data_IF_622336594682
#
_entry.id   IF_622336594682
#
_cell.length_a   1.000
_cell.length_b   1.000
_cell.length_c   1.000
_cell.angle_alpha   90.00
_cell.angle_beta   90.00
_cell.angle_gamma   90.00
#
_symmetry.space_group_name_H-M   'P 1'
#
loop_
_entity.id
_entity.type
_entity.pdbx_description
1 polymer ?
#
# COMPACT_ATOMS: atom_id res chain seq x y z
N UNK A 1 11.37 12.25 -18.82
CA UNK A 1 10.72 12.26 -18.11
C UNK A 1 9.09 13.02 -17.73
N UNK A 2 7.93 13.20 -17.82
CA UNK A 2 7.24 14.32 -18.17
C UNK A 2 6.67 14.51 -16.27
N UNK A 3 7.42 15.03 -15.50
CA UNK A 3 7.16 15.74 -14.51
C UNK A 3 5.35 16.08 -14.16
N UNK A 4 4.92 14.70 -14.10
CA UNK A 4 3.07 14.17 -14.02
C UNK A 4 3.35 14.21 -12.42
N UNK A 5 2.21 14.93 -11.69
CA UNK A 5 2.20 14.58 -10.54
C UNK A 5 0.53 13.83 -10.26
N UNK A 6 0.77 13.26 -9.56
CA UNK A 6 -0.39 12.10 -9.59
C UNK A 6 -0.91 11.99 -7.72
N UNK A 7 -2.29 12.56 -7.98
CA UNK A 7 -2.75 12.61 -6.27
C UNK A 7 -3.34 11.71 -5.77
N UNK A 8 -3.60 10.83 -4.50
CA UNK A 8 -3.78 10.01 -3.80
C UNK A 8 -4.73 10.24 -2.53
N UNK A 9 -6.33 9.76 -2.78
CA UNK A 9 -6.63 9.39 -0.91
C UNK A 9 -6.46 7.90 -0.42
N UNK A 10 -6.10 8.50 0.88
CA UNK A 10 -5.70 7.23 1.55
C UNK A 10 -7.53 6.31 1.83
N UNK A 11 -7.35 5.06 1.65
CA UNK A 11 -8.61 4.16 2.11
C UNK A 11 -8.50 3.20 3.02
N UNK A 12 -7.26 2.83 2.83
CA UNK A 12 -7.33 1.91 4.40
C UNK A 12 -5.79 1.67 4.58
N UNK A 13 -5.60 1.63 5.59
CA UNK A 13 -4.49 1.56 6.61
C UNK A 13 -4.57 0.07 7.40
N UNK A 14 -3.49 -0.77 7.28
CA UNK A 14 -3.82 -1.85 7.66
C UNK A 14 -2.20 -2.62 8.06
N UNK A 15 -2.17 -3.46 9.31
CA UNK A 15 -1.05 -4.25 9.57
C UNK A 15 -1.39 -5.54 9.43
N UNK A 16 -0.51 -6.42 8.66
CA UNK A 16 -0.64 -8.08 8.10
C UNK A 16 1.05 -8.43 8.83
N UNK A 17 0.51 -9.95 8.75
CA UNK A 17 1.66 -10.38 8.80
C UNK A 17 2.24 -10.70 7.63
N UNK A 18 4.13 -10.70 7.41
CA UNK A 18 4.71 -11.01 6.59
C UNK A 18 4.28 -11.60 5.83
N UNK A 19 3.53 -12.96 5.56
CA UNK A 19 3.31 -14.01 4.87
C UNK A 19 2.01 -13.68 4.17
N UNK A 20 1.14 -12.75 4.81
CA UNK A 20 0.23 -12.18 3.97
C UNK A 20 0.39 -11.03 2.73
N UNK A 21 0.41 -11.48 1.65
CA UNK A 21 0.65 -11.59 0.20
C UNK A 21 -0.79 -10.80 -0.51
N UNK A 22 -1.84 -11.37 0.03
CA UNK A 22 -2.99 -10.76 -0.77
C UNK A 22 -3.17 -9.23 -0.98
N UNK A 23 -2.10 -7.93 -0.82
CA UNK A 23 -2.48 -6.77 -1.06
C UNK A 23 -1.59 -6.81 -2.53
N UNK A 24 -0.17 -7.47 -2.75
CA UNK A 24 0.58 -7.43 -4.07
C UNK A 24 0.29 -7.50 -5.52
N UNK A 25 -1.22 -8.16 -5.19
CA UNK A 25 -1.78 -8.00 -6.90
C UNK A 25 -1.96 -7.49 -7.48
N UNK A 26 -2.31 -6.81 -8.37
CA UNK A 26 -2.99 -5.90 -9.48
C UNK A 26 -4.42 -5.90 -9.24
N UNK A 27 -4.90 -4.70 -9.36
CA UNK A 27 -6.32 -4.15 -9.02
C UNK A 27 -7.19 -3.37 -10.28
N UNK A 28 -8.50 -3.90 -10.69
CA UNK A 28 -9.34 -3.54 -11.73
C UNK A 28 -9.32 -1.62 -11.20
N UNK A 29 -8.84 -1.33 -10.55
CA UNK A 29 -8.60 0.34 -10.54
C UNK A 29 -7.47 0.74 -10.30
N UNK A 30 -7.32 2.27 -10.12
CA UNK A 30 -5.85 2.68 -9.99
C UNK A 30 -6.04 3.18 -8.61
N UNK A 31 -4.78 1.87 -7.92
CA UNK A 31 -4.56 2.19 -6.79
C UNK A 31 -2.99 1.84 -6.49
N UNK A 32 -2.66 3.22 -5.05
CA UNK A 32 -1.59 3.07 -4.72
C UNK A 32 -1.46 2.48 -3.58
N UNK A 33 -0.32 1.47 -3.49
CA UNK A 33 -0.56 0.60 -2.32
C UNK A 33 1.26 0.62 -1.47
N UNK A 34 1.27 1.11 -0.45
CA UNK A 34 2.25 1.49 0.39
C UNK A 34 2.73 0.53 0.67
N UNK A 35 3.86 -0.65 1.00
CA UNK A 35 3.69 -1.51 1.39
C UNK A 35 5.56 -1.52 2.64
N UNK A 36 5.42 -1.14 3.90
CA UNK A 36 6.76 -1.39 4.70
C UNK A 36 6.58 -2.05 5.84
N UNK A 37 7.94 -2.36 6.49
CA UNK A 37 7.73 -3.09 7.81
C UNK A 37 7.29 -2.32 8.66
N UNK A 38 6.89 -2.97 9.71
CA UNK A 38 6.41 -2.66 11.14
C UNK A 38 6.10 -3.50 12.39
N UNK A 39 5.93 -2.96 13.41
CA UNK A 39 6.26 -4.20 14.24
C UNK A 39 7.83 -4.30 14.92
N UNK A 40 7.75 -4.85 15.98
CA UNK A 40 9.31 -4.96 16.52
C UNK A 40 10.21 -5.99 15.82
N UNK A 41 11.43 -5.33 15.73
CA UNK A 41 11.92 -6.49 14.88
C UNK A 41 11.45 -6.83 13.60
N UNK A 42 10.75 -6.21 12.83
CA UNK A 42 9.79 -6.39 11.65
C UNK A 42 9.49 -7.21 10.97
N UNK A 43 8.36 -7.78 12.32
CA UNK A 43 7.35 -8.80 12.48
C UNK A 43 6.06 -9.13 11.69
N UNK A 44 6.11 -7.50 11.12
CA UNK A 44 4.64 -6.71 10.70
C UNK A 44 5.01 -6.32 9.43
N UNK A 45 3.79 -5.87 8.43
CA UNK A 45 4.00 -4.69 7.47
C UNK A 45 2.60 -4.18 7.95
N UNK A 46 2.85 -2.93 7.42
CA UNK A 46 2.55 -1.67 7.68
C UNK A 46 1.59 -1.73 5.85
N UNK A 47 0.80 -1.32 5.19
CA UNK A 47 0.02 -1.29 4.12
C UNK A 47 -1.21 -0.37 4.43
N UNK A 48 -0.82 1.06 3.32
CA UNK A 48 -1.42 1.89 3.01
C UNK A 48 -2.24 1.87 1.85
N UNK A 49 -3.37 1.78 1.17
CA UNK A 49 -4.00 1.78 0.07
C UNK A 49 -4.78 3.13 0.12
N UNK A 50 -4.43 3.66 -1.05
CA UNK A 50 -5.00 4.76 -1.55
C UNK A 50 -5.60 4.96 -3.15
N UNK A 51 -6.17 5.39 -3.44
CA UNK A 51 -6.95 5.90 -4.54
C UNK A 51 -6.85 7.04 -5.31
N UNK A 52 -6.20 7.36 -6.84
CA UNK A 52 -6.12 8.07 -7.47
C UNK A 52 -7.59 9.22 -7.21
N UNK A 53 -7.04 10.50 -7.04
CA UNK A 53 -7.94 11.94 -6.81
C UNK A 53 -7.64 12.52 -8.20
#
# INVERSE_FOLDING_TARGET
>A
TDEKWFSYEVKEIKEVMPKDVSVIGPTDDETLTLYTCSGFSDSKRLIVVAKRV
#
